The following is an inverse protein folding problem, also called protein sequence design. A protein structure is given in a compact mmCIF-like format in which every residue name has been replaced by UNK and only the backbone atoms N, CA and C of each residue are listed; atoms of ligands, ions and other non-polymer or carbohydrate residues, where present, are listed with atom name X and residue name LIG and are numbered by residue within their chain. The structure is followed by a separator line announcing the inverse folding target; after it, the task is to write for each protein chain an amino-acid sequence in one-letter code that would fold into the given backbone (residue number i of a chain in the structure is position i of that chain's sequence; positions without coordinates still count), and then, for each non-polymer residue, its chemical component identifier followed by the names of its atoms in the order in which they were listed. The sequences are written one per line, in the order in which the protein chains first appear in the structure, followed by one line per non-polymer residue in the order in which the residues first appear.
data_IF_168749730543
#
_entry.id   IF_168749730543
#
_cell.length_a   1.000
_cell.length_b   1.000
_cell.length_c   1.000
_cell.angle_alpha   90.00
_cell.angle_beta   90.00
_cell.angle_gamma   90.00
#
_symmetry.space_group_name_H-M   'P 1'
#
loop_
_entity.id
_entity.type
_entity.pdbx_description
1 polymer ?
#
# COMPACT_ATOMS: atom_id res chain seq x y z
N UNK A 1 15.42 24.62 -38.88
CA UNK A 1 14.54 24.77 -37.62
C UNK A 1 13.13 24.56 -37.76
N UNK A 2 12.96 23.62 -36.73
CA UNK A 2 11.44 22.99 -37.21
C UNK A 2 11.19 21.75 -35.62
N UNK A 3 11.02 22.65 -34.97
CA UNK A 3 10.33 22.54 -33.45
C UNK A 3 9.75 21.37 -33.47
N UNK A 4 9.35 20.36 -32.49
CA UNK A 4 8.08 19.24 -32.42
C UNK A 4 7.17 20.04 -32.42
N UNK A 5 5.90 19.81 -32.66
CA UNK A 5 4.29 20.27 -31.96
C UNK A 5 4.43 19.42 -30.90
N UNK A 6 3.28 20.38 -30.04
CA UNK A 6 3.01 19.39 -28.85
C UNK A 6 1.98 18.66 -28.86
N UNK A 7 2.14 17.22 -29.19
CA UNK A 7 1.20 16.25 -28.38
C UNK A 7 0.32 16.63 -27.44
N UNK A 8 -1.24 16.76 -28.24
CA UNK A 8 -1.94 16.72 -26.71
C UNK A 8 -2.41 15.58 -26.12
N UNK A 9 -2.20 16.10 -24.58
CA UNK A 9 -1.93 14.55 -23.97
C UNK A 9 -3.36 13.85 -23.72
N UNK A 10 -4.19 14.41 -24.12
CA UNK A 10 -4.96 13.22 -24.20
C UNK A 10 -6.27 13.55 -25.24
N UNK A 11 -6.70 12.67 -26.26
CA UNK A 11 -7.60 12.46 -27.43
C UNK A 11 -8.70 12.52 -26.84
N UNK A 12 -9.50 13.09 -26.09
CA UNK A 12 -11.45 13.54 -25.34
C UNK A 12 -12.01 13.90 -26.72
N UNK A 13 -12.69 12.68 -27.14
CA UNK A 13 -13.71 13.95 -28.16
C UNK A 13 -14.85 14.82 -27.35
N UNK A 14 -14.78 15.88 -27.19
CA UNK A 14 -15.90 16.68 -26.85
C UNK A 14 -17.40 15.81 -27.13
N UNK A 15 -17.96 15.46 -26.84
CA UNK A 15 -19.21 14.30 -27.20
C UNK A 15 -20.14 15.24 -25.92
N UNK A 16 -21.57 14.50 -26.23
CA UNK A 16 -23.04 14.66 -25.35
C UNK A 16 -22.73 13.81 -24.42
N UNK A 17 -21.85 12.65 -24.81
CA UNK A 17 -21.60 11.21 -23.91
C UNK A 17 -20.80 11.90 -22.57
N UNK A 18 -19.80 12.54 -22.47
CA UNK A 18 -19.01 13.21 -22.10
C UNK A 18 -19.61 14.58 -21.18
N UNK A 19 -20.34 15.46 -21.96
CA UNK A 19 -20.83 16.55 -21.14
C UNK A 19 -21.80 16.16 -20.62
N UNK A 20 -22.35 15.35 -20.26
CA UNK A 20 -23.83 15.22 -19.20
C UNK A 20 -23.29 14.65 -18.47
N UNK A 21 -22.23 13.47 -18.58
CA UNK A 21 -22.06 12.67 -17.03
C UNK A 21 -21.20 13.96 -16.38
N UNK A 22 -20.21 14.66 -16.93
CA UNK A 22 -19.85 15.55 -16.49
C UNK A 22 -20.42 17.19 -15.11
N UNK A 23 -21.30 17.14 -16.03
CA UNK A 23 -22.36 18.57 -15.62
C UNK A 23 -22.84 17.17 -14.04
N UNK A 24 -23.66 16.21 -14.28
CA UNK A 24 -24.22 15.32 -13.32
C UNK A 24 -22.97 15.11 -12.02
N UNK A 25 -21.92 15.11 -11.96
CA UNK A 25 -20.89 14.96 -11.15
C UNK A 25 -21.04 16.10 -10.43
N UNK A 26 -21.37 17.53 -11.19
CA UNK A 26 -20.55 18.70 -10.62
C UNK A 26 -21.73 19.39 -9.53
N UNK A 27 -23.33 18.94 -9.94
CA UNK A 27 -24.36 19.35 -8.99
C UNK A 27 -25.39 18.33 -9.28
N UNK A 28 -25.60 17.37 -8.71
CA UNK A 28 -26.20 16.50 -9.45
C UNK A 28 -28.02 16.45 -8.69
N UNK A 29 -27.69 17.30 -7.40
CA UNK A 29 -29.73 17.42 -6.77
C UNK A 29 -30.19 18.67 -8.11
N UNK A 30 -29.54 19.49 -8.38
CA UNK A 30 -29.66 20.51 -9.51
C UNK A 30 -30.41 20.10 -10.76
N UNK A 31 -29.23 18.92 -11.25
CA UNK A 31 -29.81 18.58 -12.12
C UNK A 31 -31.12 17.54 -12.67
N UNK A 32 -31.13 16.79 -11.43
CA UNK A 32 -32.39 15.82 -11.00
C UNK A 32 -33.78 16.61 -11.11
N UNK A 33 -33.43 17.55 -10.81
CA UNK A 33 -34.95 18.37 -9.77
C UNK A 33 -35.14 19.32 -11.20
N UNK A 34 -34.30 19.81 -11.83
CA UNK A 34 -34.84 20.45 -13.56
C UNK A 34 -35.00 19.16 -14.33
N UNK A 35 -35.06 17.93 -14.29
CA UNK A 35 -35.49 16.42 -15.09
C UNK A 35 -36.45 16.43 -14.52
N UNK A 36 -36.94 16.23 -13.26
CA UNK A 36 -38.17 15.91 -12.71
C UNK A 36 -39.10 17.08 -13.13
N UNK A 37 -39.03 17.92 -13.17
CA UNK A 37 -39.78 19.52 -13.52
C UNK A 37 -40.39 19.01 -14.69
N UNK A 38 -39.19 19.32 -15.86
CA UNK A 38 -39.52 19.04 -17.35
C UNK A 38 -40.60 17.94 -17.53
N UNK A 39 -39.95 16.39 -17.21
CA UNK A 39 -41.12 15.61 -17.23
C UNK A 39 -42.51 15.10 -16.43
N UNK A 40 -42.33 16.69 -15.44
CA UNK A 40 -43.73 16.65 -15.03
C UNK A 40 -44.51 17.42 -16.16
N UNK A 41 -44.19 18.75 -16.34
CA UNK A 41 -44.60 19.48 -17.30
C UNK A 41 -44.96 19.12 -18.36
N UNK A 42 -44.02 18.06 -19.06
CA UNK A 42 -44.55 17.42 -20.64
C UNK A 42 -45.50 16.29 -20.19
N UNK A 43 -45.50 15.17 -18.75
CA UNK A 43 -46.39 14.54 -18.69
C UNK A 43 -47.65 14.87 -18.36
N UNK A 44 -47.83 15.68 -17.76
CA UNK A 44 -48.71 16.27 -17.15
C UNK A 44 -49.66 16.80 -18.77
N UNK A 45 -49.30 17.99 -19.41
CA UNK A 45 -49.48 18.02 -20.90
C UNK A 45 -50.50 17.17 -21.83
N UNK A 46 -49.19 15.71 -21.87
CA UNK A 46 -49.44 14.74 -22.59
C UNK A 46 -50.68 14.01 -22.38
N UNK A 47 -50.67 13.58 -21.17
CA UNK A 47 -52.34 13.07 -20.71
C UNK A 47 -53.29 13.84 -20.23
N UNK A 48 -53.58 15.24 -20.48
CA UNK A 48 -54.67 16.19 -20.52
C UNK A 48 -54.72 15.96 -22.13
N UNK A 49 -53.61 16.53 -23.43
CA UNK A 49 -53.93 16.09 -24.76
C UNK A 49 -54.40 15.06 -24.97
N UNK A 50 -54.02 13.94 -24.53
CA UNK A 50 -54.57 12.46 -25.00
C UNK A 50 -56.00 12.54 -24.73
N UNK A 51 -56.32 13.05 -23.85
CA UNK A 51 -57.91 13.33 -22.70
C UNK A 51 -58.71 13.92 -24.32
N UNK A 52 -58.44 15.59 -24.43
CA UNK A 52 -59.03 16.17 -24.63
C UNK A 52 -58.75 15.81 -26.38
N UNK A 53 -58.15 15.02 -27.36
CA UNK A 53 -58.19 14.31 -28.68
C UNK A 53 -59.55 13.04 -28.99
N UNK A 54 -59.67 12.47 -27.74
CA UNK A 54 -60.89 11.72 -28.09
C UNK A 54 -62.38 12.28 -27.26
N UNK A 55 -62.10 13.08 -26.62
CA UNK A 55 -63.48 12.99 -26.14
C UNK A 55 -63.69 14.22 -25.88
N UNK A 56 -63.11 15.54 -26.90
CA UNK A 56 -63.13 16.90 -26.97
C UNK A 56 -63.16 17.56 -25.72
N UNK A 57 -62.78 17.46 -24.56
CA UNK A 57 -63.21 17.57 -22.86
C UNK A 57 -61.57 17.72 -22.39
N UNK A 58 -61.47 19.15 -22.05
CA UNK A 58 -60.24 19.19 -21.25
C UNK A 58 -60.26 18.54 -19.67
N UNK A 59 -59.25 17.72 -19.45
CA UNK A 59 -59.44 17.14 -18.19
C UNK A 59 -58.71 18.26 -17.35
N UNK A 60 -59.17 18.62 -16.37
CA UNK A 60 -58.43 19.87 -15.36
C UNK A 60 -57.12 19.54 -15.36
N UNK A 61 -56.26 20.52 -14.99
CA UNK A 61 -55.03 20.33 -14.98
C UNK A 61 -54.00 19.65 -14.04
N UNK A 62 -54.88 20.18 -12.85
CA UNK A 62 -55.15 20.18 -11.75
C UNK A 62 -54.72 18.07 -11.06
N UNK A 63 -55.82 17.51 -11.92
CA UNK A 63 -56.32 16.16 -12.09
C UNK A 63 -54.97 15.07 -13.01
N UNK A 64 -54.53 15.89 -14.08
CA UNK A 64 -53.48 15.79 -15.27
C UNK A 64 -52.32 16.09 -14.38
N UNK A 65 -51.73 16.62 -13.30
CA UNK A 65 -50.93 16.65 -12.63
C UNK A 65 -50.76 15.72 -11.48
N UNK A 66 -51.69 15.63 -10.86
CA UNK A 66 -51.98 14.42 -10.19
C UNK A 66 -51.98 12.97 -10.64
N UNK A 67 -52.29 13.17 -11.52
CA UNK A 67 -52.36 11.32 -12.00
C UNK A 67 -50.60 11.26 -11.91
N UNK A 68 -50.26 12.27 -13.23
CA UNK A 68 -48.59 11.94 -13.62
C UNK A 68 -47.54 11.88 -12.53
N UNK A 69 -48.09 12.53 -11.07
CA UNK A 69 -47.05 11.95 -9.68
C UNK A 69 -47.24 10.44 -9.38
N UNK A 70 -48.29 10.39 -8.97
CA UNK A 70 -49.16 9.08 -8.68
C UNK A 70 -48.55 7.68 -9.74
N UNK A 71 -48.48 8.10 -10.87
CA UNK A 71 -47.95 7.33 -12.04
C UNK A 71 -46.43 7.13 -11.86
N UNK A 72 -45.99 8.31 -12.00
CA UNK A 72 -44.02 8.66 -11.95
C UNK A 72 -43.72 8.00 -10.64
N UNK A 73 -44.16 8.13 -9.38
CA UNK A 73 -43.91 7.25 -8.17
C UNK A 73 -44.36 5.85 -7.94
N UNK A 74 -44.61 5.63 -9.00
CA UNK A 74 -45.24 4.16 -9.02
C UNK A 74 -46.20 3.87 -7.90
N UNK A 75 -47.11 4.82 -7.33
CA UNK A 75 -47.79 4.65 -6.34
C UNK A 75 -49.54 4.33 -6.77
N UNK A 76 -49.49 4.83 -7.66
CA UNK A 76 -51.18 4.29 -8.47
C UNK A 76 -52.18 4.17 -7.91
N UNK A 77 -52.77 5.07 -7.00
CA UNK A 77 -53.82 4.84 -6.22
C UNK A 77 -54.95 4.43 -6.75
N UNK A 78 -55.32 5.06 -8.56
CA UNK A 78 -56.47 4.60 -8.96
C UNK A 78 -57.82 5.12 -9.06
N UNK A 79 -57.90 6.07 -8.10
CA UNK A 79 -58.52 7.15 -8.03
C UNK A 79 -58.90 7.92 -9.22
N UNK A 80 -57.84 8.41 -10.10
CA UNK A 80 -58.41 8.87 -11.42
C UNK A 80 -57.22 8.11 -12.60
N UNK A 81 -58.27 7.20 -13.10
CA UNK A 81 -57.70 6.13 -14.16
C UNK A 81 -57.55 7.15 -15.88
N UNK A 82 -56.84 7.04 -17.33
CA UNK A 82 -57.16 7.17 -18.30
C UNK A 82 -57.80 6.28 -19.14
N UNK A 83 -59.40 6.85 -19.75
CA UNK A 83 -60.13 6.00 -20.29
C UNK A 83 -59.52 5.64 -21.38
N UNK A 84 -59.01 6.70 -21.71
CA UNK A 84 -58.32 6.70 -23.46
C UNK A 84 -57.10 5.71 -23.84
N UNK A 85 -56.93 4.94 -25.42
CA UNK A 85 -56.14 4.41 -25.47
C UNK A 85 -54.82 4.77 -24.95
N UNK A 86 -54.89 5.98 -25.64
CA UNK A 86 -53.68 7.19 -26.01
C UNK A 86 -52.72 7.57 -24.31
N UNK A 87 -53.96 7.86 -23.29
CA UNK A 87 -53.74 7.52 -21.97
C UNK A 87 -52.76 6.90 -21.25
N UNK A 88 -53.98 5.89 -21.59
CA UNK A 88 -53.18 4.15 -21.23
C UNK A 88 -51.43 3.92 -21.67
N UNK A 89 -51.47 4.79 -22.93
CA UNK A 89 -49.92 4.33 -23.31
C UNK A 89 -49.50 5.28 -22.92
N UNK A 90 -49.44 6.61 -22.72
CA UNK A 90 -48.71 7.88 -21.63
C UNK A 90 -48.16 7.29 -20.30
N UNK A 91 -49.50 6.73 -19.82
CA UNK A 91 -49.47 5.58 -17.95
C UNK A 91 -48.01 5.08 -18.28
N UNK A 92 -48.04 4.42 -18.95
CA UNK A 92 -47.47 3.48 -19.11
C UNK A 92 -45.25 3.39 -19.53
N UNK A 93 -45.65 4.42 -20.22
CA UNK A 93 -44.09 4.81 -20.52
C UNK A 93 -43.44 6.04 -19.74
N UNK A 94 -44.67 6.73 -18.78
CA UNK A 94 -43.96 7.58 -17.50
C UNK A 94 -44.02 6.75 -16.70
N UNK A 95 -44.87 5.26 -16.25
CA UNK A 95 -44.54 4.79 -15.06
C UNK A 95 -43.06 3.71 -15.57
N UNK A 96 -42.51 3.60 -16.74
CA UNK A 96 -41.44 2.85 -16.99
C UNK A 96 -40.38 3.49 -16.98
N UNK A 97 -40.18 5.21 -17.34
CA UNK A 97 -39.45 6.39 -16.99
C UNK A 97 -39.54 6.47 -15.38
N UNK A 98 -40.38 6.51 -14.85
CA UNK A 98 -40.07 6.75 -13.49
C UNK A 98 -39.56 5.87 -12.49
N UNK A 99 -39.32 4.61 -12.87
CA UNK A 99 -38.65 3.21 -12.37
C UNK A 99 -37.27 3.57 -12.65
N UNK A 100 -37.09 3.84 -13.96
CA UNK A 100 -35.69 4.21 -14.66
C UNK A 100 -35.17 5.33 -13.63
N UNK A 101 -35.80 6.45 -13.17
CA UNK A 101 -34.97 7.64 -12.83
C UNK A 101 -35.06 7.17 -11.10
N UNK A 102 -35.89 6.30 -10.54
CA UNK A 102 -35.51 5.91 -8.99
C UNK A 102 -34.05 5.61 -8.77
N UNK A 103 -33.82 4.46 -9.98
CA UNK A 103 -33.08 3.55 -9.70
C UNK A 103 -31.47 4.61 -10.04
N UNK A 104 -31.52 5.42 -10.61
CA UNK A 104 -30.54 6.82 -11.12
C UNK A 104 -30.52 7.36 -10.05
N UNK A 105 -31.57 7.37 -9.46
CA UNK A 105 -31.70 8.45 -8.24
C UNK A 105 -30.73 7.66 -6.71
N UNK A 106 -31.14 6.61 -6.60
CA UNK A 106 -30.90 5.71 -5.00
C UNK A 106 -29.07 5.95 -5.93
N UNK A 107 -28.60 5.59 -7.06
CA UNK A 107 -27.10 5.52 -7.70
C UNK A 107 -26.46 6.62 -6.84
N UNK A 108 -26.85 7.49 -7.38
CA UNK A 108 -26.53 9.19 -7.11
C UNK A 108 -26.29 9.69 -5.20
N UNK A 109 -27.86 9.02 -4.94
CA UNK A 109 -27.85 9.08 -3.73
C UNK A 109 -26.49 8.44 -3.14
N UNK A 110 -26.66 7.36 -3.02
CA UNK A 110 -25.78 6.14 -2.44
C UNK A 110 -23.78 6.73 -2.56
N UNK A 111 -23.92 7.65 -3.78
CA UNK A 111 -22.22 8.17 -3.59
C UNK A 111 -22.31 9.53 -3.04
N UNK A 112 -23.50 10.56 -3.07
CA UNK A 112 -23.36 11.65 -2.12
C UNK A 112 -22.83 11.08 -0.24
N UNK A 113 -23.57 10.20 0.15
CA UNK A 113 -23.43 9.19 1.64
C UNK A 113 -22.04 8.73 1.74
N UNK A 114 -21.15 8.39 0.43
CA UNK A 114 -20.19 8.24 1.16
C UNK A 114 -19.23 9.06 1.23
N UNK A 115 -18.28 9.06 2.43
CA UNK A 115 -17.69 9.98 2.59
C UNK A 115 -16.31 10.32 2.28
N UNK A 116 -15.84 11.49 1.82
CA UNK A 116 -15.12 11.94 1.31
C UNK A 116 -13.52 10.84 2.53
N UNK A 117 -12.36 10.92 1.70
CA UNK A 117 -11.34 10.27 2.10
C UNK A 117 -10.78 11.14 3.13
N UNK A 118 -10.85 12.48 2.94
CA UNK A 118 -10.44 13.40 4.24
C UNK A 118 -11.23 13.48 5.58
N UNK A 119 -12.53 13.35 4.94
CA UNK A 119 -13.51 12.98 6.00
C UNK A 119 -13.57 11.99 6.88
N UNK A 120 -13.15 10.91 6.76
CA UNK A 120 -12.73 9.28 7.01
C UNK A 120 -11.73 9.69 7.77
N UNK A 121 -10.96 10.21 7.08
CA UNK A 121 -9.86 10.43 8.01
C UNK A 121 -9.62 11.57 9.33
N UNK A 122 -10.42 12.69 9.19
CA UNK A 122 -10.63 13.26 10.68
C UNK A 122 -11.33 12.68 11.49
N UNK A 123 -12.88 11.63 10.76
CA UNK A 123 -13.86 10.83 11.64
C UNK A 123 -13.08 9.71 12.58
N UNK A 124 -11.90 9.03 11.35
CA UNK A 124 -11.15 7.63 12.39
C UNK A 124 -10.29 8.54 13.51
N UNK A 125 -9.83 9.58 13.09
CA UNK A 125 -8.68 10.28 14.00
C UNK A 125 -9.59 10.81 15.14
N UNK A 126 -10.92 11.31 14.86
CA UNK A 126 -11.76 12.03 16.30
C UNK A 126 -12.02 10.51 16.96
N UNK A 127 -12.28 9.51 16.42
CA UNK A 127 -12.74 8.15 17.04
C UNK A 127 -11.61 7.75 17.85
N UNK A 128 -10.49 7.87 17.36
CA UNK A 128 -8.93 7.32 17.87
C UNK A 128 -8.96 8.15 19.57
N UNK A 129 -9.02 9.54 19.30
CA UNK A 129 -9.06 10.05 20.61
C UNK A 129 -10.16 9.91 21.42
N UNK A 130 -11.56 9.62 20.94
CA UNK A 130 -12.56 9.23 21.99
C UNK A 130 -12.10 7.95 22.48
N UNK A 131 -11.71 6.98 21.87
CA UNK A 131 -11.52 5.59 22.40
C UNK A 131 -10.33 5.64 23.80
N UNK A 132 -9.24 6.69 23.07
CA UNK A 132 -8.13 6.83 24.24
C UNK A 132 -8.35 7.35 25.36
N UNK A 133 -9.47 8.45 25.50
CA UNK A 133 -9.97 9.06 26.19
C UNK A 133 -10.90 7.82 27.31
N UNK A 134 -11.83 6.88 26.32
CA UNK A 134 -12.58 5.97 27.31
C UNK A 134 -11.88 4.59 27.90
N UNK A 135 -10.71 4.16 27.14
CA UNK A 135 -9.30 3.48 27.49
C UNK A 135 -9.14 3.73 28.82
N UNK A 136 -8.43 5.41 29.06
CA UNK A 136 -8.19 5.68 30.33
C UNK A 136 -9.32 5.62 31.56
N UNK A 137 -9.93 6.04 31.31
CA UNK A 137 -11.54 5.92 32.40
C UNK A 137 -11.34 4.07 32.53
N UNK A 138 -11.48 3.42 31.53
CA UNK A 138 -12.10 2.01 32.41
C UNK A 138 -11.01 1.13 32.89
N UNK A 139 -9.50 2.00 32.54
CA UNK A 139 -8.16 1.59 33.34
C UNK A 139 -8.44 1.98 34.81
N UNK A 140 -8.65 3.10 34.86
CA UNK A 140 -8.56 3.66 36.21
C UNK A 140 -9.64 3.33 36.89
N UNK A 141 -11.31 2.75 36.13
CA UNK A 141 -11.83 2.01 37.18
C UNK A 141 -11.25 0.53 37.24
N UNK A 142 -10.92 -0.37 36.78
CA UNK A 142 -10.21 -1.63 36.74
C UNK A 142 -8.93 -1.10 38.46
N UNK A 143 -7.86 -0.20 38.23
CA UNK A 143 -7.56 -0.15 39.26
C UNK A 143 -8.22 0.43 40.49
N UNK A 144 -9.09 1.13 40.31
CA UNK A 144 -10.10 1.74 41.67
C UNK A 144 -10.72 0.26 42.20
N UNK A 145 -11.53 -0.39 41.37
CA UNK A 145 -12.54 -1.57 42.07
C UNK A 145 -11.50 -3.00 42.21
N UNK A 146 -10.51 -2.47 42.03
CA UNK A 146 -9.51 -3.98 42.27
C UNK A 146 -8.56 -3.82 43.69
N UNK A 147 -8.74 -2.76 43.85
CA UNK A 147 -8.17 -2.18 44.95
C UNK A 147 -9.42 -1.94 46.21
N UNK A 148 -10.03 -1.49 45.85
CA UNK A 148 -11.38 -1.90 46.54
C UNK A 148 -11.86 -3.45 47.15
N UNK A 149 -11.98 -3.86 46.11
CA UNK A 149 -12.01 -5.35 46.47
C UNK A 149 -10.63 -6.58 47.05
N UNK A 150 -9.70 -6.02 47.17
CA UNK A 150 -8.65 -6.22 47.76
C UNK A 150 -8.83 -5.74 49.23
N UNK A 151 -8.83 -4.59 49.57
CA UNK A 151 -8.84 -4.36 50.67
C UNK A 151 -9.64 -4.50 51.47
N UNK A 152 -11.29 -4.54 50.89
CA UNK A 152 -12.63 -5.39 51.62
C UNK A 152 -12.37 -7.04 51.95
N UNK A 153 -11.77 -7.70 51.43
CA UNK A 153 -11.36 -8.90 51.44
C UNK A 153 -10.15 -8.92 52.92
N UNK A 154 -9.06 -8.23 51.84
CA UNK A 154 -8.31 -8.03 53.59
C UNK A 154 -8.90 -7.65 54.81
N UNK A 155 -10.11 -6.65 54.89
CA UNK A 155 -11.10 -6.62 56.21
C UNK A 155 -11.29 -8.15 56.45
N UNK A 156 -11.65 -9.01 56.19
CA UNK A 156 -12.69 -9.91 56.03
C UNK A 156 -13.51 -9.89 56.08
N UNK A 157 -14.51 -8.82 55.11
CA UNK A 157 -15.83 -8.29 54.86
C UNK A 157 -16.40 -8.82 53.43
N UNK A 158 -15.87 -10.12 53.33
CA UNK A 158 -16.19 -11.00 52.07
C UNK A 158 -17.81 -11.10 51.88
N UNK A 159 -18.76 -11.45 52.73
CA UNK A 159 -20.05 -11.91 52.60
C UNK A 159 -20.58 -10.74 52.52
N UNK A 160 -19.75 -9.39 52.49
CA UNK A 160 -20.93 -7.99 52.08
C UNK A 160 -21.52 -7.87 51.51
N UNK A 161 -22.94 -6.70 51.37
CA UNK A 161 -23.15 -6.07 49.79
C UNK A 161 -22.11 -5.53 48.85
N UNK A 162 -21.40 -4.40 50.02
CA UNK A 162 -20.26 -3.79 49.27
C UNK A 162 -19.23 -4.63 48.10
N UNK A 163 -19.02 -5.63 49.21
CA UNK A 163 -17.75 -6.40 48.35
C UNK A 163 -18.18 -7.02 46.93
N UNK A 164 -19.75 -7.72 46.67
CA UNK A 164 -20.34 -7.92 45.73
C UNK A 164 -20.98 -7.04 44.75
N UNK A 165 -20.76 -5.83 45.15
CA UNK A 165 -20.86 -4.62 43.75
C UNK A 165 -19.48 -4.10 43.52
N UNK A 166 -18.33 -4.14 44.62
CA UNK A 166 -17.18 -3.88 43.74
C UNK A 166 -16.82 -4.69 42.92
N UNK A 167 -16.98 -6.65 43.55
CA UNK A 167 -16.40 -7.17 42.32
C UNK A 167 -17.73 -7.36 41.18
N UNK A 168 -18.37 -7.12 41.49
CA UNK A 168 -19.09 -7.10 39.62
C UNK A 168 -19.20 -5.63 39.11
N UNK A 169 -18.56 -4.58 39.46
CA UNK A 169 -17.88 -3.49 39.03
C UNK A 169 -16.43 -3.78 38.45
N UNK A 170 -15.61 -4.50 39.11
CA UNK A 170 -14.69 -4.51 38.66
C UNK A 170 -14.62 -5.10 37.14
N UNK A 171 -15.78 -7.01 37.78
CA UNK A 171 -15.95 -7.27 36.31
C UNK A 171 -16.41 -6.95 35.28
N UNK A 172 -17.02 -6.11 35.19
CA UNK A 172 -17.90 -5.13 34.18
C UNK A 172 -16.98 -4.12 33.63
N UNK A 173 -15.80 -3.10 34.16
CA UNK A 173 -14.70 -2.34 33.70
C UNK A 173 -13.91 -3.51 33.02
N UNK A 174 -13.59 -4.38 33.43
CA UNK A 174 -12.53 -5.49 32.76
C UNK A 174 -13.51 -6.02 31.26
N UNK A 175 -14.64 -6.64 31.32
CA UNK A 175 -15.30 -6.99 30.00
C UNK A 175 -15.16 -5.85 29.11
N UNK A 176 -15.36 -4.39 29.40
CA UNK A 176 -15.56 -3.06 28.89
C UNK A 176 -14.66 -2.58 28.20
N UNK A 177 -13.05 -2.93 28.74
CA UNK A 177 -11.95 -2.19 28.22
C UNK A 177 -11.54 -3.72 27.04
N UNK A 178 -12.03 -5.02 27.59
CA UNK A 178 -11.71 -5.86 26.39
C UNK A 178 -12.59 -5.71 25.08
N UNK A 179 -13.53 -5.19 25.24
CA UNK A 179 -14.34 -5.45 24.09
C UNK A 179 -13.57 -3.94 23.21
N UNK A 180 -13.37 -2.79 24.34
CA UNK A 180 -12.83 -1.70 23.37
C UNK A 180 -11.46 -2.24 22.79
N UNK A 181 -10.47 -3.15 23.67
CA UNK A 181 -9.32 -2.86 22.72
C UNK A 181 -9.62 -3.86 21.70
N UNK A 182 -10.20 -4.84 21.14
CA UNK A 182 -11.19 -5.54 20.30
C UNK A 182 -11.71 -4.60 19.37
N UNK A 183 -12.71 -3.60 19.31
CA UNK A 183 -13.19 -2.59 18.37
C UNK A 183 -11.57 -1.54 17.77
N UNK A 184 -10.41 -1.54 18.68
CA UNK A 184 -9.49 -0.63 18.57
C UNK A 184 -8.57 -1.52 17.68
N UNK A 185 -8.42 -2.72 17.52
CA UNK A 185 -7.80 -3.37 16.58
C UNK A 185 -8.43 -4.07 15.09
N UNK A 186 -9.43 -3.53 15.09
CA UNK A 186 -10.08 -3.56 14.13
C UNK A 186 -10.31 -2.80 13.03
N UNK A 187 -9.86 -1.32 14.13
CA UNK A 187 -9.91 0.21 13.03
C UNK A 187 -8.47 0.22 12.81
N UNK A 188 -7.45 -0.39 13.34
CA UNK A 188 -5.73 -0.66 13.04
C UNK A 188 -5.88 -1.64 11.66
N UNK A 189 -6.72 -2.45 11.79
CA UNK A 189 -6.65 -3.30 10.30
C UNK A 189 -7.01 -2.61 9.14
N UNK A 190 -8.18 -1.72 9.35
CA UNK A 190 -8.73 -0.49 8.73
C UNK A 190 -8.07 0.52 8.01
N UNK A 191 -7.24 1.07 8.93
CA UNK A 191 -6.21 2.48 8.70
C UNK A 191 -5.00 2.11 7.82
N UNK A 192 -4.49 0.78 7.28
CA UNK A 192 -3.74 0.11 6.21
C UNK A 192 -3.55 0.98 5.01
N UNK A 193 -4.62 1.71 4.77
CA UNK A 193 -4.19 2.63 3.56
C UNK A 193 -3.53 3.89 3.03
N UNK A 194 -3.31 4.32 4.47
CA UNK A 194 -2.49 5.92 4.45
C UNK A 194 -0.85 5.69 4.53
N UNK A 195 -0.62 4.06 5.12
CA UNK A 195 1.03 3.61 5.32
C UNK A 195 1.10 3.29 3.63
N UNK A 196 0.73 2.72 2.98
CA UNK A 196 0.20 2.85 1.70
C UNK A 196 0.76 3.75 0.79
N UNK A 197 0.59 5.06 0.81
CA UNK A 197 0.95 6.43 0.81
C UNK A 197 1.88 6.84 0.63
N UNK A 198 2.44 6.90 1.97
CA UNK A 198 4.17 7.34 2.09
C UNK A 198 4.92 6.47 2.33
N UNK A 199 4.75 4.76 2.28
CA UNK A 199 5.25 3.47 1.44
C UNK A 199 5.77 3.98 -0.68
N UNK A 200 4.40 4.34 -0.82
CA UNK A 200 4.96 4.89 -2.10
C UNK A 200 5.84 5.72 -2.09
N UNK A 201 5.94 6.74 -1.10
CA UNK A 201 7.16 8.16 -1.82
C UNK A 201 8.51 7.65 -1.58
N UNK A 202 8.94 6.92 -0.21
CA UNK A 202 10.04 6.20 -0.20
C UNK A 202 10.54 5.19 -1.52
N UNK A 203 9.06 4.81 -2.75
CA UNK A 203 9.90 4.24 -3.22
C UNK A 203 10.04 4.52 -5.03
N UNK A 204 9.69 5.64 -4.74
CA UNK A 204 10.35 6.53 -5.64
C UNK A 204 11.70 6.87 -6.14
N UNK A 205 12.75 6.55 -5.34
CA UNK A 205 13.75 6.69 -5.49
C UNK A 205 14.28 5.72 -5.26
N UNK A 206 13.99 4.25 -5.48
CA UNK A 206 14.75 2.80 -5.45
C UNK A 206 14.69 2.35 -6.88
N UNK A 207 15.43 2.27 -7.96
CA UNK A 207 15.47 1.45 -9.00
C UNK A 207 15.59 0.25 -8.85
N UNK A 208 14.30 -0.50 -9.34
CA UNK A 208 14.69 -2.36 -9.37
C UNK A 208 15.86 -2.84 -10.54
N UNK A 209 16.69 -3.66 -9.81
CA UNK A 209 17.85 -3.99 -10.62
C UNK A 209 17.18 -5.04 -11.55
N UNK A 210 16.78 -6.22 -10.80
CA UNK A 210 15.67 -7.24 -11.20
C UNK A 210 14.98 -7.36 -10.24
N UNK A 211 13.85 -8.39 -10.39
CA UNK A 211 12.58 -8.94 -9.95
C UNK A 211 13.08 -9.76 -8.56
N UNK A 212 12.60 -9.17 -7.70
CA UNK A 212 13.37 -9.83 -6.17
C UNK A 212 12.96 -9.00 -5.14
N UNK A 213 13.86 -9.57 -4.07
CA UNK A 213 13.77 -9.24 -2.14
C UNK A 213 14.81 -8.32 -2.03
N UNK A 214 14.95 -7.31 -1.69
CA UNK A 214 16.07 -6.40 -1.37
C UNK A 214 16.27 -5.17 -0.36
N UNK A 215 17.39 -5.23 -0.13
CA UNK A 215 17.45 -4.41 1.72
C UNK A 215 16.85 -2.98 1.51
N UNK A 216 16.17 -2.15 2.56
CA UNK A 216 15.88 -0.94 2.37
C UNK A 216 17.08 -0.21 3.12
N UNK A 217 17.52 0.90 2.50
CA UNK A 217 18.81 1.17 3.14
C UNK A 217 18.52 2.47 4.36
N UNK A 218 17.02 2.94 4.21
CA UNK A 218 16.79 3.85 4.53
C UNK A 218 16.28 3.73 6.27
N UNK A 219 15.37 2.10 6.30
CA UNK A 219 14.66 1.63 7.34
C UNK A 219 14.91 0.32 7.75
N UNK A 220 15.18 -0.47 8.72
CA UNK A 220 15.44 -1.51 8.99
C UNK A 220 13.94 -2.70 9.28
N UNK A 221 13.54 -2.10 9.50
CA UNK A 221 11.94 -2.89 9.53
C UNK A 221 10.98 -3.09 8.40
N UNK A 222 11.30 -2.49 7.37
CA UNK A 222 11.20 -2.78 6.05
C UNK A 222 12.02 -3.31 4.76
N UNK A 223 11.53 -3.84 3.86
CA UNK A 223 12.45 -4.06 2.38
C UNK A 223 11.60 -3.83 1.33
N UNK A 224 12.09 -4.03 -0.05
CA UNK A 224 11.50 -3.66 -1.37
C UNK A 224 11.62 -5.14 -1.72
N UNK A 225 10.61 -5.00 -2.41
CA UNK A 225 9.96 -6.42 -2.98
C UNK A 225 9.92 -5.79 -4.93
N UNK A 226 10.80 -6.08 -5.72
CA UNK A 226 10.32 -5.90 -7.02
C UNK A 226 9.81 -6.77 -7.57
N UNK A 227 9.00 -6.59 -8.49
CA UNK A 227 7.89 -7.09 -9.66
C UNK A 227 7.79 -6.25 -10.76
N UNK A 228 8.17 -6.99 -12.10
CA UNK A 228 8.39 -6.51 -13.18
C UNK A 228 9.38 -4.75 -13.14
N UNK A 229 9.87 -4.85 -12.48
CA UNK A 229 11.09 -3.39 -12.13
C UNK A 229 9.99 -2.50 -11.47
N UNK A 230 9.41 -2.56 -10.93
CA UNK A 230 8.54 -2.14 -10.21
C UNK A 230 8.59 -2.39 -8.30
N UNK A 231 9.24 -1.14 -7.47
CA UNK A 231 9.47 -1.12 -6.32
C UNK A 231 8.36 -0.82 -5.18
N UNK A 232 7.79 -2.49 -4.64
CA UNK A 232 6.67 -2.39 -3.77
C UNK A 232 7.64 -1.85 -2.31
N UNK A 233 7.62 -1.27 -1.47
CA UNK A 233 8.04 -0.93 -0.06
C UNK A 233 6.62 -2.09 1.01
N UNK A 234 7.76 -3.44 1.60
CA UNK A 234 7.04 -4.07 2.11
C UNK A 234 7.43 -3.82 3.72
N UNK A 235 6.92 -3.96 4.79
CA UNK A 235 6.78 -4.01 6.17
C UNK A 235 7.37 -5.52 6.43
N UNK A 236 8.22 -5.17 7.51
CA UNK A 236 8.75 -6.62 8.47
C UNK A 236 7.42 -6.83 9.31
N UNK A 237 7.17 -8.30 10.49
CA UNK A 237 6.15 -8.15 11.46
C UNK A 237 7.16 -7.33 12.41
N UNK A 238 6.33 -6.73 13.49
CA UNK A 238 6.78 -6.07 14.61
C UNK A 238 7.80 -6.98 15.07
N UNK A 239 9.04 -5.52 15.53
CA UNK A 239 10.53 -6.07 15.95
C UNK A 239 11.32 -6.93 15.32
N UNK A 240 10.74 -7.02 13.77
CA UNK A 240 11.79 -7.61 13.35
C UNK A 240 12.46 -6.76 12.12
N UNK A 241 14.06 -7.01 11.53
CA UNK A 241 14.70 -6.64 10.63
C UNK A 241 15.13 -7.67 9.95
N UNK A 242 14.92 -7.07 8.36
CA UNK A 242 15.33 -7.60 7.22
C UNK A 242 16.75 -7.93 7.15
N UNK A 243 16.76 -9.64 6.81
CA UNK A 243 18.19 -10.34 6.62
C UNK A 243 18.26 -10.19 5.30
N UNK A 244 19.19 -9.54 4.21
CA UNK A 244 19.12 -9.95 3.22
C UNK A 244 19.84 -11.20 2.50
N UNK A 245 20.40 -11.69 3.51
CA UNK A 245 21.56 -13.05 2.86
C UNK A 245 19.73 -14.26 2.74
N UNK A 246 19.65 -14.36 4.27
CA UNK A 246 18.36 -15.55 4.11
C UNK A 246 16.96 -14.93 3.16
N UNK A 247 16.66 -13.55 2.69
CA UNK A 247 16.04 -12.98 2.25
C UNK A 247 14.62 -13.11 3.39
N UNK A 248 14.50 -13.08 4.62
CA UNK A 248 13.83 -13.30 5.63
C UNK A 248 13.95 -11.81 6.77
N UNK A 249 12.53 -12.09 7.50
CA UNK A 249 12.73 -10.78 8.46
C UNK A 249 12.84 -11.72 9.79
N UNK A 250 14.24 -11.33 10.70
CA UNK A 250 14.90 -11.34 11.70
C UNK A 250 14.64 -11.11 12.79
N UNK A 251 15.20 -12.05 14.43
CA UNK A 251 15.01 -10.48 15.06
C UNK A 251 16.88 -9.72 15.00
N UNK A 252 16.71 -8.51 15.85
CA UNK A 252 17.83 -8.05 16.02
C UNK A 252 19.05 -8.28 16.14
N UNK A 253 18.86 -9.02 17.25
CA UNK A 253 19.53 -9.47 18.12
C UNK A 253 20.67 -10.37 17.37
N UNK A 254 20.50 -11.46 15.99
CA UNK A 254 21.02 -12.33 15.62
C UNK A 254 21.96 -11.00 13.99
N UNK A 255 21.11 -9.93 14.03
CA UNK A 255 22.05 -9.49 12.70
C UNK A 255 23.68 -8.17 13.56
N UNK A 256 23.72 -7.99 14.33
CA UNK A 256 24.74 -7.38 14.55
C UNK A 256 26.20 -7.52 14.20
N UNK A 257 26.49 -8.69 13.88
CA UNK A 257 27.85 -9.01 13.51
C UNK A 257 28.14 -10.03 12.77
N UNK A 258 27.02 -10.27 11.77
CA UNK A 258 27.23 -11.38 10.59
C UNK A 258 27.95 -10.65 9.94
N UNK A 259 29.44 -11.49 9.69
CA UNK A 259 30.24 -11.57 9.07
C UNK A 259 29.97 -12.83 7.69
N UNK A 260 30.22 -12.57 6.35
CA UNK A 260 29.80 -13.59 5.27
C UNK A 260 31.31 -14.10 4.88
N UNK A 261 31.72 -15.35 4.45
CA UNK A 261 32.44 -15.86 3.81
C UNK A 261 31.36 -15.91 2.11
N UNK A 262 31.76 -14.93 0.87
CA UNK A 262 31.51 -15.31 -0.13
C UNK A 262 32.40 -16.14 -1.56
N UNK A 263 31.26 -17.01 -1.85
CA UNK A 263 31.94 -17.81 -2.04
C UNK A 263 31.41 -18.07 -3.51
N UNK A 264 32.12 -18.18 -5.02
CA UNK A 264 31.93 -18.23 -6.12
C UNK A 264 31.35 -19.18 -6.71
N UNK A 265 30.29 -19.13 -7.53
CA UNK A 265 29.77 -20.79 -8.56
C UNK A 265 27.89 -21.23 -7.63
N UNK A 266 27.37 -20.20 -7.04
CA UNK A 266 26.34 -19.87 -6.73
C UNK A 266 26.19 -21.38 -5.92
N UNK A 267 25.26 -22.22 -5.88
CA UNK A 267 24.53 -23.25 -5.26
C UNK A 267 26.11 -24.96 -5.25
N UNK A 268 26.85 -24.51 -5.89
CA UNK A 268 28.04 -25.15 -6.15
C UNK A 268 29.07 -24.95 -5.30
N UNK A 269 29.40 -25.84 -4.86
CA UNK A 269 30.77 -25.16 -3.82
C UNK A 269 32.41 -25.11 -4.54
N UNK A 270 32.86 -24.49 -5.24
CA UNK A 270 33.96 -24.40 -5.77
C UNK A 270 35.06 -24.21 -5.04
N UNK A 271 34.94 -23.66 -3.42
CA UNK A 271 36.20 -24.11 -2.42
C UNK A 271 36.76 -22.79 -2.77
N UNK A 272 36.62 -21.81 -3.33
CA UNK A 272 37.05 -20.79 -3.42
C UNK A 272 36.24 -19.48 -3.47
N UNK A 273 36.86 -18.40 -2.55
CA UNK A 273 35.98 -17.48 -1.81
C UNK A 273 36.65 -15.89 -2.36
N UNK A 274 35.99 -14.96 -1.79
CA UNK A 274 36.67 -13.91 -1.80
C UNK A 274 37.43 -13.57 -0.80
N UNK A 275 38.80 -12.92 -1.24
CA UNK A 275 39.69 -12.90 -0.46
C UNK A 275 40.44 -11.44 -0.60
N UNK A 276 40.71 -10.57 0.45
CA UNK A 276 41.75 -9.73 0.22
C UNK A 276 43.37 -9.78 -0.49
N UNK A 277 43.59 -9.67 -1.66
CA UNK A 277 45.16 -10.22 -1.85
C UNK A 277 46.39 -9.90 -0.79
N UNK A 278 46.84 -11.42 -0.42
CA UNK A 278 47.91 -11.44 0.58
C UNK A 278 47.51 -11.10 2.27
N UNK A 279 46.19 -10.97 2.46
CA UNK A 279 45.73 -10.06 3.81
C UNK A 279 45.70 -8.91 3.90
N UNK A 280 46.49 -7.56 2.83
CA UNK A 280 46.74 -6.77 3.18
C UNK A 280 45.60 -5.51 3.14
N UNK A 281 45.48 -4.83 4.36
CA UNK A 281 44.66 -4.08 4.72
C UNK A 281 44.94 -2.82 4.23
N UNK A 282 46.09 -2.44 3.36
CA UNK A 282 45.70 -0.72 2.80
C UNK A 282 45.53 -0.27 1.13
N UNK A 283 45.12 0.37 1.19
CA UNK A 283 44.11 1.08 0.39
C UNK A 283 44.82 0.47 -0.97
N UNK A 284 43.88 0.77 -1.76
CA UNK A 284 44.49 -0.01 -3.36
C UNK A 284 44.51 -1.90 -3.52
N UNK A 285 43.98 -2.50 -2.71
CA UNK A 285 44.70 -3.45 -2.11
C UNK A 285 43.84 -4.03 -3.11
N UNK A 286 43.99 -5.31 -3.45
CA UNK A 286 42.95 -6.08 -4.63
C UNK A 286 41.66 -6.94 -4.23
N UNK A 287 41.20 -7.37 -4.54
CA UNK A 287 39.83 -8.26 -4.24
C UNK A 287 40.26 -9.31 -5.57
N UNK A 288 40.36 -10.99 -5.06
CA UNK A 288 40.94 -12.21 -5.58
C UNK A 288 40.04 -12.99 -5.18
N UNK A 289 39.98 -13.85 -6.05
CA UNK A 289 39.58 -15.58 -5.31
C UNK A 289 41.35 -16.44 -4.93
N UNK A 290 40.43 -16.81 -3.44
CA UNK A 290 41.60 -17.15 -2.83
C UNK A 290 40.33 -18.64 -2.43
N UNK A 291 41.72 -19.59 -1.58
CA UNK A 291 41.14 -20.73 -1.00
C UNK A 291 40.24 -20.57 0.37
N UNK A 292 39.01 -21.30 0.47
CA UNK A 292 37.86 -20.68 1.44
C UNK A 292 39.34 -20.89 3.26
N UNK A 293 39.45 -20.18 3.56
CA UNK A 293 40.14 -20.38 4.98
C UNK A 293 39.62 -19.53 6.34
N UNK A 294 38.51 -18.56 6.10
CA UNK A 294 37.76 -18.14 7.15
C UNK A 294 38.65 -17.31 8.00
N UNK A 295 39.70 -16.44 7.28
CA UNK A 295 40.26 -15.68 8.15
C UNK A 295 40.28 -14.30 7.87
N UNK A 296 40.33 -13.21 8.75
CA UNK A 296 39.85 -11.65 8.53
C UNK A 296 39.87 -11.17 7.02
N UNK A 297 40.66 -11.56 6.27
CA UNK A 297 40.86 -11.08 4.94
C UNK A 297 39.62 -11.59 3.92
N UNK A 298 38.91 -12.83 4.54
CA UNK A 298 37.65 -13.39 3.90
C UNK A 298 36.29 -13.29 4.89
N UNK A 299 36.35 -12.12 5.52
CA UNK A 299 35.17 -11.82 6.66
C UNK A 299 34.47 -10.89 6.16
N UNK A 300 33.88 -10.49 4.80
CA UNK A 300 32.45 -9.49 4.65
C UNK A 300 31.56 -9.14 5.28
N UNK A 301 31.63 -7.62 5.61
CA UNK A 301 30.29 -7.78 6.31
C UNK A 301 29.25 -6.79 5.32
N UNK A 302 28.32 -6.81 5.42
CA UNK A 302 27.64 -6.21 4.79
C UNK A 302 26.24 -5.02 5.27
N UNK A 303 26.48 -3.83 4.87
CA UNK A 303 26.08 -2.35 5.17
C UNK A 303 24.98 -2.31 4.34
N UNK A 304 23.82 -1.96 5.23
CA UNK A 304 22.83 -1.39 4.36
C UNK A 304 22.71 0.24 3.87
N UNK A 305 23.69 0.80 4.08
CA UNK A 305 24.31 1.46 2.75
C UNK A 305 24.34 1.38 1.72
N UNK A 306 24.26 -0.11 1.62
CA UNK A 306 24.72 -1.17 0.34
C UNK A 306 26.08 -0.93 -0.19
N UNK A 307 27.35 -0.89 0.87
CA UNK A 307 28.55 -0.80 1.19
C UNK A 307 28.50 -2.37 1.90
N UNK A 308 29.68 -3.37 0.88
CA UNK A 308 30.29 -4.59 1.50
C UNK A 308 31.72 -3.91 1.95
N UNK A 309 31.94 -4.46 3.62
CA UNK A 309 33.00 -3.98 3.85
C UNK A 309 34.02 -4.99 4.56
N UNK A 310 35.21 -4.62 4.56
CA UNK A 310 36.07 -5.61 5.00
C UNK A 310 37.52 -5.07 5.87
N UNK A 311 37.79 -5.30 7.02
CA UNK A 311 38.67 -5.35 7.69
C UNK A 311 39.09 -3.19 7.73
N UNK A 312 37.61 -3.04 7.91
CA UNK A 312 37.60 -1.31 7.90
C UNK A 312 37.34 -0.59 6.92
N UNK A 313 37.89 -1.36 5.89
CA UNK A 313 37.55 -0.86 4.74
C UNK A 313 36.27 -1.10 3.92
N UNK A 314 35.89 -0.04 2.66
CA UNK A 314 34.97 -0.80 1.40
C UNK A 314 35.51 -1.17 0.52
N UNK A 315 34.39 -2.33 -0.14
CA UNK A 315 34.61 -2.70 -1.85
C UNK A 315 34.41 -1.38 -2.45
N UNK A 316 35.56 -1.17 -3.05
CA UNK A 316 35.00 0.00 -4.17
C UNK A 316 35.65 -0.35 -5.50
N UNK A 317 35.37 0.21 -6.58
CA UNK A 317 35.32 0.41 -8.15
C UNK A 317 36.23 1.61 -8.12
N UNK A 318 37.38 1.38 -8.87
CA UNK A 318 38.70 2.76 -8.63
C UNK A 318 37.64 3.59 -9.76
N UNK A 319 38.41 4.81 -9.37
CA UNK A 319 37.98 6.11 -10.03
C UNK A 319 36.59 6.32 -10.60
N UNK A 320 35.43 5.87 -9.63
CA UNK A 320 33.97 5.57 -10.19
C UNK A 320 33.97 5.30 -11.54
N UNK A 321 34.69 4.38 -12.65
CA UNK A 321 35.09 4.34 -13.88
C UNK A 321 34.30 2.45 -13.96
N UNK A 322 33.19 2.36 -14.28
CA UNK A 322 32.69 0.94 -14.17
C UNK A 322 32.64 0.80 -16.20
N UNK A 323 33.87 0.38 -16.32
CA UNK A 323 34.15 -0.37 -17.85
C UNK A 323 34.51 -2.16 -17.76
N UNK A 324 34.42 -2.73 -18.57
CA UNK A 324 34.37 -4.36 -18.75
C UNK A 324 36.03 -4.58 -18.34
N UNK A 325 36.71 -5.75 -17.51
CA UNK A 325 38.18 -5.70 -17.18
C UNK A 325 38.35 -4.68 -15.97
N UNK A 326 37.41 -3.94 -15.45
CA UNK A 326 37.97 -3.31 -14.39
C UNK A 326 37.87 -3.69 -13.09
N UNK A 327 39.24 -3.56 -12.60
CA UNK A 327 39.16 -4.65 -11.19
C UNK A 327 38.77 -3.67 -10.29
N UNK A 328 38.41 -4.76 -8.68
CA UNK A 328 37.41 -4.33 -7.33
C UNK A 328 38.78 -4.05 -7.12
N UNK A 329 39.02 -3.06 -5.82
CA UNK A 329 39.67 -2.71 -4.60
C UNK A 329 39.04 -2.83 -3.12
N UNK A 330 39.86 -2.28 -2.58
CA UNK A 330 39.72 -1.93 -1.25
C UNK A 330 39.92 -0.30 -0.79
N UNK A 331 39.18 0.53 -0.50
CA UNK A 331 39.41 1.69 -0.60
C UNK A 331 38.46 2.36 0.85
N UNK A 332 38.22 3.47 1.11
CA UNK A 332 37.85 4.25 2.35
C UNK A 332 36.20 4.12 1.92
N UNK A 333 35.79 3.83 2.54
CA UNK A 333 33.86 4.57 2.80
C UNK A 333 33.77 5.77 2.78
N UNK A 334 33.17 5.77 1.83
CA UNK A 334 32.83 7.59 1.01
C UNK A 334 30.77 7.28 1.21
N UNK A 335 30.13 8.05 2.18
CA UNK A 335 28.94 8.14 2.08
C UNK A 335 28.27 8.68 0.57
N UNK A 336 27.76 7.97 -0.16
CA UNK A 336 26.73 8.28 -1.06
C UNK A 336 27.22 8.59 -2.40
N UNK A 337 28.51 7.45 -2.39
CA UNK A 337 29.19 7.19 -3.74
C UNK A 337 28.45 6.14 -4.26
N UNK A 338 28.40 6.05 -5.77
CA UNK A 338 27.93 4.55 -6.39
C UNK A 338 28.89 3.77 -6.92
N UNK A 339 30.16 4.08 -6.81
CA UNK A 339 31.04 3.01 -6.75
C UNK A 339 31.51 1.92 -5.66
N UNK A 340 30.65 2.49 -4.79
CA UNK A 340 30.82 1.46 -3.60
C UNK A 340 29.77 0.52 -3.32
N UNK A 341 28.09 1.02 -4.07
CA UNK A 341 26.77 0.49 -3.48
C UNK A 341 26.86 -0.69 -4.39
N UNK A 342 26.99 -1.71 -3.69
CA UNK A 342 26.57 -3.00 -4.29
C UNK A 342 25.30 -3.68 -4.15
N UNK A 343 25.04 -4.33 -4.79
CA UNK A 343 23.56 -4.62 -4.84
C UNK A 343 23.74 -6.60 -5.09
N UNK A 344 23.09 -6.96 -4.45
CA UNK A 344 23.14 -8.46 -4.56
C UNK A 344 21.66 -8.67 -5.03
N UNK A 345 21.39 -9.48 -5.88
CA UNK A 345 20.25 -9.92 -6.74
C UNK A 345 19.22 -11.37 -6.68
N UNK A 346 18.28 -11.33 -6.97
CA UNK A 346 17.73 -12.69 -6.64
C UNK A 346 18.35 -14.04 -7.02
N UNK A 347 19.58 -13.64 -8.07
CA UNK A 347 19.95 -14.83 -8.57
C UNK A 347 21.97 -15.03 -8.43
N UNK A 348 21.61 -14.42 -6.90
CA UNK A 348 22.99 -14.09 -6.12
C UNK A 348 24.20 -13.56 -6.96
N UNK A 349 23.81 -12.54 -7.78
CA UNK A 349 25.03 -11.77 -8.47
C UNK A 349 25.18 -10.45 -8.08
N UNK A 350 26.30 -9.98 -7.96
CA UNK A 350 26.57 -8.56 -7.10
C UNK A 350 26.60 -7.80 -8.41
N UNK A 351 26.03 -6.85 -7.97
CA UNK A 351 25.91 -5.32 -8.78
C UNK A 351 26.45 -4.39 -8.52
N UNK A 352 27.11 -3.74 -9.55
CA UNK A 352 27.64 -1.84 -8.98
C UNK A 352 27.92 -1.13 -10.19
N UNK A 353 27.09 -0.11 -10.53
CA UNK A 353 27.06 0.89 -11.60
C UNK A 353 26.98 0.79 -12.91
N UNK A 354 25.96 -0.87 -12.67
CA UNK A 354 25.24 -1.22 -13.74
C UNK A 354 26.32 -2.75 -14.40
N UNK A 355 27.22 -2.69 -14.22
CA UNK A 355 28.25 -3.79 -14.60
C UNK A 355 28.16 -5.00 -12.97
N UNK A 356 28.26 -6.26 -13.49
CA UNK A 356 28.31 -7.53 -12.43
C UNK A 356 29.81 -8.05 -11.75
N UNK A 357 29.85 -8.10 -10.71
CA UNK A 357 31.47 -8.49 -10.24
C UNK A 357 31.36 -10.07 -10.80
N UNK A 358 32.48 -10.32 -11.69
CA UNK A 358 32.89 -11.00 -12.25
C UNK A 358 34.31 -11.93 -12.05
N UNK A 359 34.43 -13.40 -12.06
CA UNK A 359 35.69 -13.96 -12.17
C UNK A 359 36.21 -13.98 -13.80
N UNK A 360 37.99 -13.68 -14.05
CA UNK A 360 38.02 -12.89 -15.58
C UNK A 360 37.92 -14.55 -16.00
N UNK A 361 37.63 -14.70 -17.56
CA UNK A 361 37.62 -15.88 -17.99
C UNK A 361 36.79 -17.15 -17.27
N UNK A 362 36.15 -17.03 -16.49
CA UNK A 362 35.50 -17.79 -15.44
C UNK A 362 36.67 -18.82 -14.78
N UNK A 363 37.92 -17.93 -14.49
CA UNK A 363 38.56 -19.39 -13.85
C UNK A 363 38.85 -19.42 -12.81
N UNK A 364 38.16 -20.10 -12.21
CA UNK A 364 37.85 -19.90 -10.24
C UNK A 364 39.31 -21.01 -9.73
N UNK A 365 40.23 -20.28 -9.66
CA UNK A 365 41.89 -20.39 -9.23
C UNK A 365 42.24 -19.72 -8.21
N UNK A 366 43.70 -19.99 -7.75
CA UNK A 366 44.14 -19.33 -6.76
C UNK A 366 44.74 -17.86 -7.25
N UNK A 367 44.23 -16.65 -6.29
CA UNK A 367 45.13 -15.61 -7.17
C UNK A 367 44.58 -14.78 -7.93
N UNK A 368 43.51 -15.60 -8.72
CA UNK A 368 42.55 -14.66 -9.55
C UNK A 368 42.27 -13.55 -9.20
N UNK A 369 42.49 -12.22 -9.90
CA UNK A 369 41.72 -11.16 -9.25
C UNK A 369 40.11 -10.84 -9.77
N UNK A 370 39.51 -10.19 -9.22
CA UNK A 370 37.92 -9.34 -9.47
C UNK A 370 37.70 -8.76 -10.80
N UNK A 371 36.89 -8.49 -11.47
CA UNK A 371 36.77 -7.80 -12.14
C UNK A 371 35.17 -7.20 -12.21
N UNK A 372 35.38 -5.83 -13.08
CA UNK A 372 33.75 -6.13 -13.46
C UNK A 372 33.31 -6.01 -15.32
N UNK A 373 32.57 -6.78 -15.31
CA UNK A 373 32.03 -7.31 -16.81
C UNK A 373 30.68 -7.13 -16.37
N UNK A 374 30.17 -7.04 -18.19
CA UNK A 374 29.01 -7.32 -18.50
C UNK A 374 27.98 -8.77 -17.82
N UNK A 375 27.07 -8.27 -17.34
CA UNK A 375 26.21 -9.57 -16.70
C UNK A 375 25.47 -10.91 -17.71
N UNK A 376 25.97 -11.69 -17.11
CA UNK A 376 25.82 -13.13 -17.97
C UNK A 376 25.41 -14.13 -16.66
N UNK A 377 25.15 -15.37 -16.86
CA UNK A 377 24.43 -16.29 -16.54
C UNK A 377 25.07 -17.39 -16.36
N UNK A 378 26.99 -17.14 -16.52
CA UNK A 378 27.53 -18.31 -16.11
C UNK A 378 28.22 -18.21 -14.19
N UNK A 379 28.80 -19.36 -13.77
CA UNK A 379 28.58 -19.60 -12.68
C UNK A 379 30.54 -18.47 -11.57
N UNK A 380 31.09 -17.94 -13.11
CA UNK A 380 31.91 -16.83 -12.76
C UNK A 380 31.13 -15.53 -12.35
N UNK A 381 29.84 -15.29 -12.13
CA UNK A 381 29.25 -14.05 -11.56
C UNK A 381 28.21 -14.28 -10.58
N UNK A 382 27.91 -15.98 -9.64
CA UNK A 382 27.45 -15.78 -9.53
C UNK A 382 27.86 -16.28 -7.98
N UNK A 383 27.56 -15.43 -6.64
CA UNK A 383 28.07 -15.70 -5.35
C UNK A 383 27.39 -15.97 -4.42
N UNK A 384 27.76 -16.91 -3.53
CA UNK A 384 26.70 -17.24 -2.19
C UNK A 384 27.13 -17.08 -1.16
N UNK A 385 26.45 -16.33 -0.42
CA UNK A 385 26.95 -15.82 1.50
C UNK A 385 26.95 -16.71 2.27
N UNK A 386 27.53 -16.98 2.87
CA UNK A 386 27.81 -18.04 3.82
C UNK A 386 27.84 -17.21 5.09
N UNK A 387 27.33 -17.27 6.08
CA UNK A 387 27.20 -16.62 7.99
C UNK A 387 28.47 -17.12 8.39
N UNK A 388 29.49 -16.76 8.64
CA UNK A 388 30.42 -17.33 9.89
C UNK A 388 30.20 -17.40 11.46
#
# INVERSE_FOLDING_TARGET
MSGPTPIPLSFIPMDVALGLPTYLEQSPALCLVIFFMLMFCIGSWSLRACNYTTTNQHLPIANAMWMFMTLFTTVGYGDLIPSTYCGRGVATITAIIGVMISAFLIAVLSQILLLNRWEKYIYNFGLNIEMAKTQKFYAANIIFYAWKVWRLNRSGMQRSIEYVYAQRKLFGAISNNQTLKQEQRQLADHNIGLAELMTAHLALGFVCPTDGLFLNPHDEHTYFRCVLGTAHLMPCPAGLVWDQSNRICEWPSVQAFRRFLITVGGNTTTGKCLDVAGGNAELHSQIQLFRCHGKQSQQFELHRDGTIRIMGKCLDVPDSKAYDHQSVQLFHCHSAQENQRFIIDAQNRIHVMGKCLDVPNGQIVNNNPLQLFRCHNEASQHFTLTSL
#
